data_IF_712747896234
#
_entry.id   IF_712747896234
#
_cell.length_a   1.000
_cell.length_b   1.000
_cell.length_c   1.000
_cell.angle_alpha   90.00
_cell.angle_beta   90.00
_cell.angle_gamma   90.00
#
_symmetry.space_group_name_H-M   'P 1'
#
loop_
_entity.id
_entity.type
_entity.pdbx_description
1 polymer ?
#
# COMPACT_ATOMS: atom_id res chain seq x y z
N UNK A 1 -5.22 -21.84 7.50
CA UNK A 1 -4.37 -20.45 8.07
C UNK A 1 -3.40 -20.35 6.80
N UNK A 2 -4.09 -18.67 6.63
CA UNK A 2 -4.00 -17.77 5.34
C UNK A 2 -3.08 -16.32 5.99
N UNK A 3 -1.28 -16.38 5.07
CA UNK A 3 -0.65 -15.35 5.35
C UNK A 3 -0.60 -14.23 4.05
N UNK A 4 0.13 -12.99 4.51
CA UNK A 4 0.33 -12.78 3.24
C UNK A 4 1.40 -11.48 3.74
N UNK A 5 2.36 -11.11 2.73
CA UNK A 5 3.32 -10.27 3.36
C UNK A 5 2.73 -9.04 3.14
N UNK A 6 3.11 -7.72 3.89
CA UNK A 6 3.24 -6.52 3.95
C UNK A 6 4.37 -6.04 2.89
N UNK A 7 5.06 -6.75 2.52
CA UNK A 7 6.36 -5.73 1.93
C UNK A 7 6.99 -4.97 2.60
N UNK A 8 8.53 -4.84 2.17
CA UNK A 8 9.07 -3.98 2.77
C UNK A 8 8.62 -2.26 2.78
N UNK A 9 8.31 -1.57 4.13
CA UNK A 9 7.59 -0.24 3.94
C UNK A 9 8.21 0.78 2.89
N UNK A 10 7.89 1.76 2.31
CA UNK A 10 7.86 2.43 1.79
C UNK A 10 9.35 3.50 2.21
N UNK A 11 8.87 3.92 3.76
CA UNK A 11 9.44 4.75 4.56
C UNK A 11 10.14 3.66 5.66
N UNK A 12 11.74 3.29 5.40
CA UNK A 12 12.42 2.49 5.92
C UNK A 12 13.61 3.08 6.46
N UNK A 13 14.25 2.09 7.81
CA UNK A 13 15.38 2.19 8.15
C UNK A 13 16.59 1.67 7.88
N UNK A 14 15.99 1.13 6.63
CA UNK A 14 17.53 0.12 6.44
C UNK A 14 18.27 0.83 5.81
N UNK A 15 19.96 0.28 6.31
CA UNK A 15 20.99 0.94 5.83
C UNK A 15 22.02 0.21 4.58
N UNK A 16 21.36 -1.13 4.61
CA UNK A 16 22.17 -1.44 3.21
C UNK A 16 21.72 -1.34 2.12
N UNK A 17 22.39 -1.25 0.83
CA UNK A 17 21.74 -0.79 0.11
C UNK A 17 21.16 -1.92 -0.89
N UNK A 18 21.66 -3.44 -0.30
CA UNK A 18 21.06 -4.35 -1.05
C UNK A 18 19.40 -4.79 -0.13
N UNK A 19 19.26 -4.11 0.73
CA UNK A 19 18.09 -4.29 1.62
C UNK A 19 16.97 -2.96 1.08
N UNK A 20 17.54 -1.67 1.31
CA UNK A 20 16.96 -0.46 0.19
C UNK A 20 16.07 -0.94 -1.03
N UNK A 21 17.12 -1.91 -2.42
CA UNK A 21 16.77 -2.03 -3.27
C UNK A 21 15.65 -3.72 -3.35
N UNK A 22 15.57 -4.16 -1.94
CA UNK A 22 14.20 -5.21 -1.51
C UNK A 22 13.12 -5.12 -1.92
N UNK A 23 12.57 -4.09 -2.54
CA UNK A 23 11.61 -3.82 -2.94
C UNK A 23 9.80 -5.00 -2.54
N UNK A 24 10.31 -6.24 -2.97
CA UNK A 24 9.45 -7.19 -2.53
C UNK A 24 8.82 -7.71 -1.26
N UNK A 25 10.47 -7.79 -0.73
CA UNK A 25 10.95 -8.30 1.02
C UNK A 25 10.97 -10.10 0.63
N UNK A 26 11.71 -10.35 1.56
CA UNK A 26 11.98 -12.38 2.13
C UNK A 26 13.54 -12.56 1.68
N UNK A 27 14.23 -11.17 1.14
CA UNK A 27 15.48 -11.26 0.83
C UNK A 27 16.58 -10.87 1.75
N UNK A 28 16.60 -9.57 2.24
CA UNK A 28 17.45 -8.28 3.07
C UNK A 28 16.42 -7.78 3.76
N UNK A 29 15.53 -6.78 2.86
CA UNK A 29 14.90 -5.57 3.76
C UNK A 29 13.98 -6.66 4.87
N UNK A 30 13.83 -5.72 5.85
CA UNK A 30 12.81 -6.09 6.84
C UNK A 30 10.90 -5.61 6.57
N UNK A 31 10.33 -6.83 6.89
CA UNK A 31 8.58 -6.41 6.37
C UNK A 31 7.97 -6.69 7.57
N UNK A 32 6.56 -6.22 7.20
CA UNK A 32 5.56 -6.74 8.29
C UNK A 32 4.84 -8.05 7.11
N UNK A 33 3.85 -8.28 8.33
CA UNK A 33 3.01 -9.56 7.25
C UNK A 33 1.60 -9.67 8.46
N UNK A 34 0.17 -9.76 7.21
CA UNK A 34 -0.89 -10.57 7.94
C UNK A 34 -1.14 -11.97 8.17
N UNK A 35 -1.89 -12.34 9.00
CA UNK A 35 -2.12 -13.52 9.22
C UNK A 35 -3.39 -13.91 10.21
N UNK A 36 -4.50 -14.87 9.36
CA UNK A 36 -5.42 -15.79 9.34
C UNK A 36 -5.37 -16.89 9.98
N UNK A 37 -6.31 -17.18 11.30
CA UNK A 37 -6.94 -18.90 11.00
C UNK A 37 -8.15 -18.84 10.66
N UNK A 38 -8.34 -19.39 9.50
CA UNK A 38 -9.72 -19.47 8.65
C UNK A 38 -10.68 -20.26 9.28
N UNK A 39 -9.78 -21.40 10.05
CA UNK A 39 -10.29 -22.83 10.65
C UNK A 39 -9.56 -23.20 11.10
N UNK A 40 -9.06 -24.46 12.57
CA UNK A 40 -9.01 -25.01 13.23
C UNK A 40 -8.66 -24.73 14.64
N UNK A 41 -8.32 -25.44 15.26
CA UNK A 41 -7.87 -25.08 16.61
C UNK A 41 -7.03 -23.75 17.56
N UNK A 42 -7.44 -22.93 18.09
CA UNK A 42 -6.35 -21.75 18.12
C UNK A 42 -4.98 -22.15 18.29
N UNK A 43 -4.61 -23.27 18.82
CA UNK A 43 -2.97 -23.71 19.10
C UNK A 43 -2.84 -23.60 17.53
N UNK A 44 -2.93 -24.05 16.28
CA UNK A 44 -2.67 -24.00 14.82
C UNK A 44 -2.01 -22.62 14.44
N UNK A 45 -2.88 -21.33 15.07
CA UNK A 45 -2.55 -20.06 14.85
C UNK A 45 -0.75 -19.54 15.24
N UNK A 46 -0.14 -20.16 15.95
CA UNK A 46 0.94 -19.96 16.92
C UNK A 46 1.93 -20.66 15.57
N UNK A 47 1.35 -21.78 15.29
CA UNK A 47 2.28 -22.93 14.48
C UNK A 47 2.28 -22.55 12.71
N UNK A 48 1.14 -22.06 12.48
CA UNK A 48 1.16 -20.81 11.23
C UNK A 48 1.90 -19.86 11.53
N UNK A 49 2.09 -19.04 12.14
CA UNK A 49 2.87 -18.49 12.30
C UNK A 49 4.23 -18.37 12.35
N UNK A 50 4.49 -19.61 13.24
CA UNK A 50 5.90 -19.60 12.84
C UNK A 50 6.58 -19.75 11.43
N UNK A 51 5.83 -21.11 10.84
CA UNK A 51 6.17 -20.90 9.43
C UNK A 51 6.32 -19.74 8.63
N UNK A 52 5.08 -18.86 8.60
CA UNK A 52 5.15 -17.93 7.93
C UNK A 52 6.51 -16.79 8.37
N UNK A 53 6.44 -16.35 9.20
CA UNK A 53 7.83 -16.06 9.74
C UNK A 53 9.12 -16.10 9.25
N UNK A 54 9.19 -17.70 9.09
CA UNK A 54 10.30 -18.25 8.10
C UNK A 54 10.46 -18.23 6.72
N UNK A 55 9.02 -18.16 6.37
CA UNK A 55 9.02 -18.23 4.48
C UNK A 55 8.97 -16.73 4.25
N UNK A 56 8.61 -15.63 4.96
CA UNK A 56 9.03 -13.89 4.87
C UNK A 56 9.96 -13.60 5.52
N UNK A 57 11.20 -14.28 6.26
CA UNK A 57 11.82 -13.60 6.80
C UNK A 57 12.79 -12.77 5.74
N UNK A 58 13.27 -11.81 6.42
CA UNK A 58 13.12 -10.81 7.54
C UNK A 58 12.10 -10.42 8.36
N UNK A 59 11.29 -11.04 9.28
CA UNK A 59 9.70 -10.22 9.30
C UNK A 59 10.22 -9.38 10.64
N UNK A 60 9.19 -8.24 10.95
CA UNK A 60 9.34 -6.83 12.01
C UNK A 60 7.95 -7.05 13.28
N UNK A 61 7.12 -7.20 12.63
CA UNK A 61 5.69 -7.63 13.04
C UNK A 61 5.00 -8.21 12.38
N UNK A 62 4.86 -9.28 12.65
CA UNK A 62 3.41 -10.35 12.59
C UNK A 62 2.20 -9.96 13.07
N UNK A 63 1.21 -10.08 12.24
CA UNK A 63 -0.29 -8.83 12.71
C UNK A 63 -1.36 -10.02 12.68
N UNK A 64 -2.32 -10.60 13.65
CA UNK A 64 -3.27 -11.16 13.49
C UNK A 64 -4.58 -10.67 13.04
N UNK A 65 -5.26 -11.19 11.89
CA UNK A 65 -6.47 -10.66 11.52
C UNK A 65 -7.51 -12.09 11.10
N UNK A 66 -8.64 -11.45 10.89
CA UNK A 66 -9.87 -12.62 10.43
C UNK A 66 -9.28 -12.45 8.68
N UNK A 67 -9.78 -13.37 7.94
CA UNK A 67 -10.52 -13.95 6.76
C UNK A 67 -10.48 -12.41 5.72
N UNK A 68 -11.92 -11.91 6.85
CA UNK A 68 -12.47 -10.49 5.88
C UNK A 68 -12.00 -9.25 5.91
N UNK A 69 -10.99 -9.49 7.21
CA UNK A 69 -10.18 -8.23 7.53
C UNK A 69 -8.84 -8.30 6.25
N UNK A 70 -8.58 -9.22 6.55
CA UNK A 70 -7.51 -9.92 5.33
C UNK A 70 -7.76 -9.45 4.12
N UNK A 71 -9.03 -9.97 3.66
CA UNK A 71 -9.83 -9.78 2.01
C UNK A 71 -9.99 -7.46 1.89
N UNK A 72 -10.34 -7.05 3.32
CA UNK A 72 -10.70 -5.12 3.20
C UNK A 72 -8.80 -5.35 3.13
N UNK A 73 -7.74 -5.80 3.26
CA UNK A 73 -6.58 -5.40 3.15
C UNK A 73 -6.14 -5.90 1.48
N UNK A 74 -6.04 -6.42 1.28
CA UNK A 74 -6.28 -7.58 0.10
C UNK A 74 -7.16 -8.15 -0.81
N UNK A 75 -8.01 -7.62 -1.84
CA UNK A 75 -7.82 -7.00 -3.02
C UNK A 75 -8.39 -5.22 -2.53
N UNK A 76 -8.82 -5.03 -1.33
CA UNK A 76 -9.39 -3.90 -1.37
C UNK A 76 -8.60 -2.30 -1.05
N UNK A 77 -7.50 -2.49 -0.11
CA UNK A 77 -6.95 -1.58 0.11
C UNK A 77 -5.39 -1.53 -0.97
N UNK A 78 -4.73 -2.78 -0.86
CA UNK A 78 -3.65 -2.74 -1.53
C UNK A 78 -3.88 -2.56 -3.35
N UNK A 79 -5.02 -3.27 -3.67
CA UNK A 79 -5.17 -3.22 -5.13
C UNK A 79 -5.77 -2.25 -5.77
N UNK A 80 -7.12 -2.36 -5.12
CA UNK A 80 -8.30 -1.63 -5.74
C UNK A 80 -7.80 0.21 -5.37
N UNK A 81 -7.25 0.48 -4.07
CA UNK A 81 -7.28 1.69 -4.09
C UNK A 81 -5.86 2.04 -4.47
N UNK A 82 -4.81 1.54 -3.74
CA UNK A 82 -3.16 2.26 -3.87
C UNK A 82 -2.82 1.90 -5.29
N UNK A 83 -3.08 0.28 -5.76
CA UNK A 83 -2.50 0.33 -7.07
C UNK A 83 -3.24 0.96 -8.46
N UNK A 84 -4.75 1.15 -8.09
CA UNK A 84 -5.55 2.07 -8.95
C UNK A 84 -5.09 3.23 -9.24
N UNK A 85 -5.01 4.11 -7.76
CA UNK A 85 -4.67 5.24 -7.73
C UNK A 85 -2.70 6.08 -8.12
N UNK A 86 -1.62 4.75 -8.15
CA UNK A 86 -0.57 5.00 -8.66
C UNK A 86 -0.56 5.15 -10.02
N UNK A 87 -1.66 3.78 -11.05
CA UNK A 87 -1.66 4.09 -12.20
C UNK A 87 -2.29 5.57 -12.61
N UNK A 88 -3.23 5.89 -12.04
CA UNK A 88 -3.74 7.58 -11.99
C UNK A 88 -2.89 8.30 -11.88
N UNK A 89 -1.77 8.17 -11.37
CA UNK A 89 -0.34 8.90 -10.86
C UNK A 89 0.30 8.81 -12.45
N UNK A 90 0.78 7.68 -12.40
CA UNK A 90 1.52 7.56 -13.40
C UNK A 90 0.74 7.86 -14.87
N UNK A 91 -0.28 8.30 -15.44
CA UNK A 91 -1.27 8.70 -16.68
C UNK A 91 -1.22 10.11 -16.20
N UNK A 92 -0.75 10.47 -15.34
CA UNK A 92 -0.76 12.06 -14.98
C UNK A 92 0.63 12.60 -15.45
N UNK A 93 1.35 11.92 -15.09
CA UNK A 93 3.01 12.02 -15.81
C UNK A 93 3.21 12.07 -16.98
N UNK A 94 1.97 10.84 -18.02
CA UNK A 94 2.45 11.04 -19.24
C UNK A 94 1.69 12.00 -19.83
N UNK A 95 0.32 12.71 -19.01
CA UNK A 95 -0.34 13.40 -19.70
C UNK A 95 0.20 15.24 -19.67
N UNK A 96 1.10 15.54 -18.65
CA UNK A 96 2.23 16.59 -18.44
C UNK A 96 3.20 16.28 -19.46
N UNK A 97 3.62 15.03 -19.53
CA UNK A 97 4.61 14.78 -20.98
C UNK A 97 3.98 14.99 -22.08
N UNK A 98 2.69 14.80 -22.50
CA UNK A 98 1.92 15.13 -23.88
C UNK A 98 2.04 16.67 -23.97
N UNK A 99 1.85 17.35 -22.94
CA UNK A 99 1.79 18.93 -22.62
C UNK A 99 3.13 19.62 -23.09
N UNK A 100 4.32 19.00 -22.74
CA UNK A 100 5.67 19.43 -23.39
C UNK A 100 6.22 19.10 -22.28
N UNK A 101 5.78 19.21 -20.86
CA UNK A 101 6.93 18.69 -19.67
C UNK A 101 7.84 17.27 -20.19
N UNK A 102 9.25 17.97 -20.44
CA UNK A 102 10.10 16.79 -20.02
C UNK A 102 10.15 15.06 -19.12
N UNK A 103 10.08 14.36 -19.92
CA UNK A 103 9.30 13.14 -19.20
C UNK A 103 10.22 13.30 -18.25
N UNK A 104 11.55 13.15 -17.42
CA UNK A 104 12.71 13.18 -16.45
C UNK A 104 12.20 14.00 -15.49
N UNK A 105 11.97 15.29 -15.57
CA UNK A 105 11.39 15.98 -15.11
C UNK A 105 10.20 15.96 -14.27
N UNK A 106 9.47 15.40 -15.21
CA UNK A 106 8.03 14.99 -14.71
C UNK A 106 8.04 13.88 -13.70
N UNK A 107 9.03 12.58 -13.83
CA UNK A 107 8.95 11.91 -12.79
C UNK A 107 9.89 12.34 -12.11
N UNK A 108 10.64 12.67 -11.64
CA UNK A 108 11.24 13.37 -10.61
C UNK A 108 10.96 14.43 -9.58
N UNK A 109 9.74 15.09 -10.45
CA UNK A 109 8.88 16.04 -9.88
C UNK A 109 7.83 15.49 -8.92
N UNK A 110 7.26 14.32 -9.44
CA UNK A 110 6.17 13.36 -9.28
C UNK A 110 7.10 12.57 -7.94
N UNK A 111 8.01 12.17 -7.82
CA UNK A 111 8.19 11.02 -6.89
C UNK A 111 9.18 11.55 -6.07
N UNK A 112 9.68 13.13 -6.19
CA UNK A 112 9.69 13.80 -5.28
C UNK A 112 9.05 13.98 -4.16
N UNK A 113 7.70 14.54 -4.95
CA UNK A 113 6.66 15.05 -4.27
C UNK A 113 5.85 13.71 -3.61
N UNK A 114 5.64 12.93 -3.82
CA UNK A 114 5.28 11.55 -3.03
C UNK A 114 5.72 11.15 -1.97
N UNK A 115 7.23 11.56 -2.02
CA UNK A 115 7.90 11.37 -0.31
C UNK A 115 7.73 12.07 0.41
N UNK A 116 7.77 13.35 0.06
CA UNK A 116 7.28 14.69 1.03
C UNK A 116 6.08 14.34 1.34
N UNK A 117 5.30 14.03 0.86
CA UNK A 117 3.78 14.29 0.88
C UNK A 117 2.92 13.02 1.54
N UNK A 118 3.79 11.89 1.22
CA UNK A 118 3.58 10.54 1.84
C UNK A 118 3.77 10.71 3.17
N UNK A 119 5.28 11.25 3.52
CA UNK A 119 5.53 11.07 4.97
C UNK A 119 5.00 12.33 5.76
N UNK A 120 4.24 13.29 5.59
CA UNK A 120 3.53 14.09 5.77
C UNK A 120 2.38 13.37 6.73
N UNK A 121 1.50 12.98 5.06
CA UNK A 121 0.04 12.50 5.36
C UNK A 121 -0.01 10.98 6.63
N UNK A 122 1.23 10.00 5.81
CA UNK A 122 0.80 9.08 6.78
C UNK A 122 2.30 9.15 8.36
N UNK A 123 1.90 10.43 8.58
CA UNK A 123 2.47 10.72 10.17
C UNK A 123 4.25 10.23 10.14
N UNK A 124 4.99 10.15 9.07
CA UNK A 124 6.29 9.39 9.08
C UNK A 124 7.28 11.06 9.33
N UNK A 125 6.56 12.14 9.26
CA UNK A 125 7.87 13.41 10.13
C UNK A 125 6.29 14.25 10.28
N UNK A 126 6.32 15.12 11.29
CA UNK A 126 5.93 16.51 11.47
C UNK A 126 6.33 17.47 10.79
N UNK A 127 5.13 17.73 10.19
CA UNK A 127 4.54 18.94 9.07
C UNK A 127 3.17 19.35 9.04
N UNK A 128 3.29 20.21 8.37
CA UNK A 128 2.12 21.07 8.04
C UNK A 128 2.21 21.41 6.44
N UNK A 129 0.58 20.79 5.50
CA UNK A 129 0.71 21.60 4.44
C UNK A 129 0.58 22.85 4.49
N UNK A 130 1.15 23.26 3.49
CA UNK A 130 1.06 24.69 2.81
C UNK A 130 -0.70 24.92 2.86
N UNK A 131 -1.39 26.10 2.82
CA UNK A 131 -2.15 26.92 2.55
C UNK A 131 -2.71 26.25 1.27
N UNK A 132 -2.02 26.30 0.29
CA UNK A 132 -2.24 26.40 -1.33
C UNK A 132 -2.19 24.76 -1.21
N UNK A 133 -1.49 24.08 -0.71
CA UNK A 133 -1.82 22.07 -0.79
C UNK A 133 -2.99 22.04 -0.08
N UNK A 134 -3.83 22.50 1.01
CA UNK A 134 -4.77 22.23 1.37
C UNK A 134 -5.94 22.44 0.84
N UNK A 135 -5.87 23.75 -0.02
CA UNK A 135 -7.07 23.93 -0.94
C UNK A 135 -6.63 23.15 -2.13
N UNK A 136 -5.68 22.61 -2.87
CA UNK A 136 -5.63 21.80 -3.89
C UNK A 136 -6.13 20.25 -3.79
N UNK A 137 -6.00 19.38 -2.60
CA UNK A 137 -6.75 18.84 -2.06
C UNK A 137 -8.31 18.74 -2.09
N UNK A 138 -8.78 19.92 -1.29
CA UNK A 138 -10.27 20.83 -0.97
C UNK A 138 -11.14 20.62 -2.72
N UNK A 139 -10.04 21.42 -3.70
CA UNK A 139 -10.74 21.08 -4.97
C UNK A 139 -10.73 20.02 -5.85
N UNK A 140 -9.01 19.64 -5.63
CA UNK A 140 -8.91 17.92 -6.58
C UNK A 140 -9.69 17.02 -6.12
N UNK A 141 -9.98 16.79 -4.91
CA UNK A 141 -10.47 15.34 -4.68
C UNK A 141 -12.35 15.32 -5.65
N UNK A 142 -12.78 15.84 -5.21
CA UNK A 142 -13.97 16.23 -6.17
C UNK A 142 -14.04 15.76 -7.11
N UNK A 143 -12.83 16.50 -8.20
CA UNK A 143 -13.11 16.39 -9.79
C UNK A 143 -12.47 15.16 -9.82
N UNK A 144 -11.50 14.83 -9.02
CA UNK A 144 -10.78 13.14 -9.43
C UNK A 144 -11.77 11.73 -8.68
N UNK A 145 -12.04 12.10 -7.37
CA UNK A 145 -12.91 10.57 -7.40
C UNK A 145 -14.36 10.96 -6.97
N UNK A 146 -15.10 9.82 -7.93
CA UNK A 146 -16.78 9.54 -7.09
C UNK A 146 -16.69 10.31 -5.94
N UNK A 147 -18.23 10.46 -5.59
CA UNK A 147 -18.28 11.17 -4.08
C UNK A 147 -18.53 9.50 -3.31
N UNK A 148 -19.05 8.31 -4.21
CA UNK A 148 -19.14 6.97 -3.00
C UNK A 148 -17.83 6.11 -3.34
N UNK A 149 -16.46 6.54 -3.85
CA UNK A 149 -15.77 5.43 -4.12
C UNK A 149 -14.81 5.03 -2.45
N UNK A 150 -15.54 5.22 -1.50
CA UNK A 150 -15.25 4.45 -0.73
C UNK A 150 -16.46 2.85 -0.04
N UNK A 151 -16.96 3.02 -1.59
CA UNK A 151 -17.92 1.48 -1.48
C UNK A 151 -17.65 0.61 -1.90
N UNK A 152 -16.11 0.09 -2.05
CA UNK A 152 -14.97 -0.56 -2.97
C UNK A 152 -14.50 -1.54 -1.24
N UNK A 153 -15.44 -1.28 0.00
CA UNK A 153 -14.95 -1.83 1.29
C UNK A 153 -16.75 -2.15 1.37
N UNK A 154 -16.84 -2.01 0.66
CA UNK A 154 -18.49 -2.89 1.20
C UNK A 154 -18.46 -4.56 0.97
N UNK A 155 -18.96 -5.37 1.98
CA UNK A 155 -18.70 -6.66 1.19
C UNK A 155 -18.98 -7.41 0.24
N UNK A 156 -20.06 -6.96 -0.62
CA UNK A 156 -20.71 -7.13 -1.87
C UNK A 156 -19.36 -6.50 -3.06
N UNK A 157 -19.00 -6.15 -2.93
CA UNK A 157 -17.79 -5.02 -3.71
C UNK A 157 -16.65 -5.88 -3.49
N UNK A 158 -16.59 -6.15 -2.58
CA UNK A 158 -15.42 -6.89 -1.96
C UNK A 158 -14.63 -8.59 -2.25
N UNK A 159 -16.21 -8.93 -2.27
CA UNK A 159 -16.65 -10.43 -2.95
C UNK A 159 -16.78 -10.66 -4.41
N UNK A 160 -17.28 -9.58 -4.71
CA UNK A 160 -17.08 -9.24 -6.66
C UNK A 160 -15.88 -8.94 -6.88
N UNK A 161 -14.85 -8.01 -6.55
CA UNK A 161 -13.67 -8.41 -6.61
C UNK A 161 -12.89 -9.92 -6.37
N UNK A 162 -12.49 -10.03 -5.54
CA UNK A 162 -12.18 -11.45 -4.99
C UNK A 162 -13.02 -12.61 -6.71
N UNK A 163 -14.16 -12.71 -6.63
CA UNK A 163 -14.42 -13.66 -7.85
C UNK A 163 -13.70 -12.79 -8.86
N UNK A 164 -13.27 -11.90 -9.65
CA UNK A 164 -12.93 -11.78 -10.54
C UNK A 164 -11.13 -12.31 -10.92
N UNK A 165 -10.69 -12.82 -9.51
CA UNK A 165 -9.20 -13.33 -9.53
C UNK A 165 -9.00 -14.61 -8.92
N UNK A 166 -9.89 -15.18 -8.90
CA UNK A 166 -10.62 -16.89 -8.45
C UNK A 166 -11.25 -17.47 -9.26
#
# INVERSE_FOLDING_TARGET
>A
FVTHPCHPPIFNDETDMAAKKDYFGGVKAKQHMVSALMQGPEADYAKGEAIAKIIWAPVMRSHRVSVEQMALLEPGLSETVCASLLVVMKEAVDEVVARGVDQQAALDFLLGHMNVLGAVIFGETQGVFSDACNKAIEFGKPVLMRDDWKRVFEPEEIAASIQRIT
#
